data_IF_057594332277
#
_entry.id   IF_057594332277
#
_cell.length_a   1.000
_cell.length_b   1.000
_cell.length_c   1.000
_cell.angle_alpha   90.00
_cell.angle_beta   90.00
_cell.angle_gamma   90.00
#
_symmetry.space_group_name_H-M   'P 1'
#
loop_
_entity.id
_entity.type
_entity.pdbx_description
1 polymer ?
#
# COMPACT_ATOMS: atom_id res chain seq x y z
N UNK A 1 20.34 -47.86 -35.22
CA UNK A 1 20.31 -47.30 -33.97
C UNK A 1 19.32 -46.26 -34.24
N UNK A 2 18.01 -46.12 -33.30
CA UNK A 2 17.34 -45.00 -33.39
C UNK A 2 17.51 -43.80 -32.35
N UNK A 3 17.50 -42.83 -32.66
CA UNK A 3 17.46 -41.93 -31.72
C UNK A 3 16.34 -41.93 -31.01
N UNK A 4 16.55 -42.12 -29.52
CA UNK A 4 15.36 -41.96 -28.65
C UNK A 4 14.62 -40.36 -28.28
N UNK A 5 13.42 -40.73 -28.53
CA UNK A 5 12.76 -38.91 -28.45
C UNK A 5 12.54 -38.93 -26.91
N UNK A 6 13.43 -37.83 -26.15
CA UNK A 6 13.08 -37.53 -24.72
C UNK A 6 12.17 -36.67 -25.06
N UNK A 7 10.91 -36.95 -23.74
CA UNK A 7 9.59 -36.31 -23.92
C UNK A 7 10.11 -34.61 -23.55
N UNK A 8 9.56 -33.97 -24.83
CA UNK A 8 9.30 -31.89 -24.06
C UNK A 8 8.44 -31.80 -23.52
N UNK A 9 8.36 -31.81 -22.13
CA UNK A 9 7.41 -30.89 -21.67
C UNK A 9 7.44 -29.30 -22.40
N UNK A 10 5.93 -29.67 -22.81
CA UNK A 10 5.53 -28.16 -22.91
C UNK A 10 5.56 -27.61 -22.17
N UNK A 11 6.90 -26.35 -21.53
CA UNK A 11 6.69 -25.70 -20.59
C UNK A 11 4.97 -24.65 -20.57
N UNK A 12 4.14 -24.41 -20.18
CA UNK A 12 3.00 -23.78 -20.41
C UNK A 12 3.75 -22.39 -21.01
N UNK A 13 2.63 -22.40 -22.29
CA UNK A 13 2.79 -21.00 -22.89
C UNK A 13 3.32 -19.41 -21.95
N UNK A 14 4.06 -18.93 -22.20
CA UNK A 14 4.02 -17.43 -21.27
C UNK A 14 3.47 -16.70 -20.91
N UNK A 15 2.25 -16.79 -20.05
CA UNK A 15 1.17 -15.49 -19.78
C UNK A 15 2.05 -14.45 -19.97
N UNK A 16 1.48 -13.63 -20.39
CA UNK A 16 2.11 -12.18 -20.60
C UNK A 16 1.20 -11.33 -19.68
N UNK A 17 1.61 -11.53 -18.12
CA UNK A 17 0.98 -11.01 -16.86
C UNK A 17 1.76 -9.58 -17.04
N UNK A 18 1.17 -8.70 -17.92
CA UNK A 18 1.60 -7.91 -17.83
C UNK A 18 0.53 -6.73 -16.26
N UNK A 19 1.35 -6.51 -15.14
CA UNK A 19 0.55 -6.10 -14.21
C UNK A 19 -0.11 -4.43 -14.50
N UNK A 20 -0.99 -4.11 -13.97
CA UNK A 20 -1.35 -2.86 -13.88
C UNK A 20 -0.68 -2.07 -12.93
N UNK A 21 -0.51 -0.70 -13.43
CA UNK A 21 0.16 0.06 -12.26
C UNK A 21 -1.17 0.61 -11.09
N UNK A 22 -2.01 0.32 -11.01
CA UNK A 22 -3.47 0.73 -10.07
C UNK A 22 -2.63 -0.88 -8.77
N UNK A 23 -2.31 -1.92 -9.59
CA UNK A 23 -1.78 -2.99 -8.26
C UNK A 23 -0.77 -2.64 -7.46
N UNK A 24 -0.15 -1.60 -8.09
CA UNK A 24 0.88 -1.07 -7.12
C UNK A 24 0.61 0.03 -6.32
N UNK A 25 -0.77 0.25 -6.13
CA UNK A 25 -1.67 1.19 -5.10
C UNK A 25 -1.58 0.02 -3.78
N UNK A 26 -1.30 -0.90 -3.32
CA UNK A 26 -1.10 -1.59 -2.40
C UNK A 26 0.19 -1.88 -1.49
N UNK A 27 0.22 -1.52 -0.49
CA UNK A 27 1.57 -1.85 0.46
C UNK A 27 1.92 -3.25 0.56
N UNK A 28 3.30 -3.30 0.34
CA UNK A 28 3.95 -5.12 0.24
C UNK A 28 3.90 -5.69 -1.26
N UNK A 29 2.84 -5.29 -2.01
CA UNK A 29 3.32 -5.62 -3.05
C UNK A 29 4.45 -5.60 -4.22
N UNK A 30 4.66 -6.98 -4.84
CA UNK A 30 5.74 -7.13 -5.40
C UNK A 30 5.77 -7.92 -6.35
N UNK A 31 5.62 -7.30 -7.99
CA UNK A 31 5.58 -8.25 -9.57
C UNK A 31 6.33 -8.26 -9.99
N UNK A 32 7.39 -9.24 -10.07
CA UNK A 32 8.72 -8.92 -10.77
C UNK A 32 8.60 -10.65 -11.32
N UNK A 33 7.49 -11.00 -11.81
CA UNK A 33 7.28 -11.79 -13.08
C UNK A 33 8.13 -13.61 -12.38
N UNK A 34 8.51 -13.80 -13.71
CA UNK A 34 9.54 -15.32 -13.11
C UNK A 34 10.83 -14.76 -13.87
N UNK A 35 11.47 -13.80 -13.92
CA UNK A 35 12.48 -13.76 -14.62
C UNK A 35 13.42 -13.29 -13.37
N UNK A 36 14.71 -13.90 -13.61
CA UNK A 36 15.92 -13.69 -12.60
C UNK A 36 16.31 -12.09 -12.83
N UNK A 37 15.93 -11.27 -13.50
CA UNK A 37 16.45 -9.82 -13.63
C UNK A 37 15.80 -9.28 -13.16
N UNK A 38 14.56 -9.55 -12.80
CA UNK A 38 13.23 -9.01 -11.65
C UNK A 38 13.61 -9.35 -10.89
N UNK A 39 13.96 -10.31 -10.06
CA UNK A 39 14.84 -10.30 -8.48
C UNK A 39 15.23 -10.06 -8.48
N UNK A 40 16.86 -9.61 -9.24
CA UNK A 40 18.04 -8.73 -9.18
C UNK A 40 17.63 -7.42 -9.40
N UNK A 41 16.77 -6.77 -9.93
CA UNK A 41 16.39 -5.59 -10.28
C UNK A 41 16.01 -5.03 -8.70
N UNK A 42 15.33 -5.71 -8.03
CA UNK A 42 14.35 -5.82 -6.89
C UNK A 42 15.50 -5.65 -5.60
N UNK A 43 16.32 -6.75 -5.89
CA UNK A 43 17.69 -6.94 -4.79
C UNK A 43 18.23 -5.91 -4.87
N UNK A 44 18.84 -4.60 -5.89
CA UNK A 44 19.52 -3.61 -6.27
C UNK A 44 19.26 -2.32 -5.54
N UNK A 45 17.17 -2.76 -5.28
CA UNK A 45 16.63 -1.41 -5.02
C UNK A 45 17.01 -1.29 -3.46
N UNK A 46 16.73 -2.78 -2.88
CA UNK A 46 16.76 -3.10 -1.53
C UNK A 46 18.40 -3.03 -0.56
N UNK A 47 18.87 -2.99 -1.64
CA UNK A 47 20.24 -2.58 -1.72
C UNK A 47 21.15 -1.67 -0.87
N UNK A 48 20.07 -0.63 -2.23
CA UNK A 48 20.17 0.78 -2.52
C UNK A 48 19.44 1.19 -0.97
N UNK A 49 18.54 1.06 -0.42
CA UNK A 49 17.25 1.67 0.95
C UNK A 49 18.88 0.91 2.02
N UNK A 50 19.36 0.01 2.06
CA UNK A 50 19.79 -0.30 3.12
C UNK A 50 21.47 0.46 3.23
N UNK A 51 21.96 0.66 2.10
CA UNK A 51 23.04 1.36 1.90
C UNK A 51 22.85 2.85 2.46
N UNK A 52 21.78 3.60 1.96
CA UNK A 52 21.39 5.05 1.93
C UNK A 52 20.84 5.04 3.91
N UNK A 53 20.42 4.07 4.57
CA UNK A 53 20.52 4.20 5.71
C UNK A 53 21.49 4.34 6.15
N UNK A 54 22.52 3.50 6.42
CA UNK A 54 23.87 2.94 6.39
C UNK A 54 24.61 4.23 6.82
N UNK A 55 24.73 5.29 5.23
CA UNK A 55 25.31 6.05 5.19
C UNK A 55 25.11 7.51 5.01
N UNK A 56 23.58 7.54 5.17
CA UNK A 56 23.07 9.23 5.11
C UNK A 56 21.91 9.44 6.23
N UNK A 57 21.80 7.77 6.75
CA UNK A 57 20.60 7.73 7.80
C UNK A 57 19.02 7.90 6.75
N UNK A 58 19.14 7.59 5.98
CA UNK A 58 17.58 7.83 5.10
C UNK A 58 16.97 6.94 5.43
N UNK A 59 15.87 6.81 6.28
CA UNK A 59 15.10 5.64 6.42
C UNK A 59 13.41 5.93 5.53
N UNK A 60 14.18 5.17 4.55
CA UNK A 60 13.01 4.36 3.39
C UNK A 60 12.84 3.44 3.34
N UNK A 61 11.45 3.00 2.91
CA UNK A 61 11.24 1.16 2.74
C UNK A 61 10.41 1.48 1.33
N UNK A 62 10.21 0.20 0.79
CA UNK A 62 9.60 -0.18 -0.31
C UNK A 62 8.38 -0.26 0.01
N UNK A 63 7.36 0.67 -0.16
CA UNK A 63 6.61 0.56 -0.67
C UNK A 63 5.53 -0.49 -1.78
N UNK A 64 6.23 -0.81 -2.58
CA UNK A 64 5.60 -1.50 -3.60
C UNK A 64 6.63 -1.49 -4.98
N UNK A 65 6.81 -2.57 -5.30
CA UNK A 65 7.93 -2.86 -6.63
C UNK A 65 6.82 -3.58 -7.28
N UNK A 66 7.07 -2.91 -9.01
CA UNK A 66 6.96 -3.68 -10.20
C UNK A 66 8.02 -3.90 -11.11
N UNK A 67 8.22 -4.68 -12.11
CA UNK A 67 9.16 -4.96 -13.01
C UNK A 67 8.53 -5.27 -14.07
N UNK A 68 8.35 -5.23 -15.43
CA UNK A 68 7.77 -5.28 -16.54
C UNK A 68 9.37 -6.22 -17.27
N UNK A 69 9.01 -7.28 -17.35
CA UNK A 69 10.01 -7.41 -18.02
C UNK A 69 9.89 -7.68 -19.75
N UNK A 70 8.95 -7.08 -20.28
CA UNK A 70 8.54 -6.89 -21.74
C UNK A 70 9.13 -5.82 -22.32
N UNK A 71 8.84 -4.70 -20.96
CA UNK A 71 9.77 -3.45 -21.45
C UNK A 71 10.47 -2.78 -21.00
N UNK A 72 11.43 -3.63 -19.90
CA UNK A 72 12.16 -3.90 -19.07
C UNK A 72 12.36 -2.62 -18.10
N UNK A 73 11.07 -2.24 -17.93
CA UNK A 73 11.12 -0.86 -16.81
C UNK A 73 10.01 -1.50 -15.38
N UNK A 74 10.89 -0.82 -14.72
CA UNK A 74 11.36 -0.82 -12.56
C UNK A 74 9.81 0.15 -12.51
N UNK A 75 9.29 -0.17 -11.37
CA UNK A 75 8.24 0.73 -10.50
C UNK A 75 9.11 0.65 -9.36
N UNK A 76 9.14 2.12 -8.72
CA UNK A 76 9.60 1.90 -7.36
C UNK A 76 8.57 2.30 -6.13
N UNK A 77 7.90 2.25 -5.78
CA UNK A 77 6.98 3.15 -4.95
C UNK A 77 7.83 3.54 -3.27
N UNK A 78 8.61 4.36 -2.79
CA UNK A 78 9.16 4.46 -2.01
C UNK A 78 8.47 4.93 -0.75
N UNK A 79 8.40 4.26 0.67
CA UNK A 79 7.24 4.87 2.02
C UNK A 79 8.93 5.66 2.57
N UNK A 80 8.52 6.48 3.13
CA UNK A 80 9.01 7.24 4.05
C UNK A 80 9.39 6.97 5.46
N UNK A 81 10.05 6.14 6.16
CA UNK A 81 10.02 5.68 7.65
C UNK A 81 9.29 6.31 8.73
N UNK A 82 10.75 7.48 8.66
CA UNK A 82 10.68 8.61 9.80
C UNK A 82 9.62 10.08 9.13
N UNK A 83 8.82 9.93 8.00
CA UNK A 83 8.04 11.07 7.56
C UNK A 83 6.32 10.66 8.14
N UNK A 84 5.39 11.52 8.53
CA UNK A 84 4.47 11.32 9.16
C UNK A 84 3.27 10.98 8.33
N UNK A 85 3.34 10.93 6.97
CA UNK A 85 2.76 10.93 6.21
C UNK A 85 3.04 9.27 5.45
N UNK A 86 4.71 9.04 5.83
CA UNK A 86 5.11 8.08 4.76
C UNK A 86 5.52 8.54 3.44
N UNK A 87 5.41 9.50 2.97
CA UNK A 87 5.83 10.28 1.74
C UNK A 87 7.42 10.76 2.15
N UNK A 88 8.03 10.19 1.13
CA UNK A 88 9.51 10.85 0.39
C UNK A 88 9.71 11.86 -0.02
N UNK A 89 10.74 13.26 0.15
CA UNK A 89 10.59 14.47 -0.23
C UNK A 89 11.31 14.20 -2.13
N UNK A 90 11.34 15.20 -2.90
CA UNK A 90 11.90 15.24 -4.07
C UNK A 90 13.30 15.16 -3.99
N UNK A 91 13.83 15.65 -2.90
CA UNK A 91 15.40 15.09 -2.79
C UNK A 91 15.66 13.56 -2.24
N UNK A 92 14.91 13.10 -1.57
CA UNK A 92 15.06 11.63 -1.28
C UNK A 92 14.61 10.84 -2.31
N UNK A 93 13.89 10.94 -3.37
CA UNK A 93 13.66 10.26 -4.43
C UNK A 93 14.58 10.13 -5.23
N UNK A 94 15.34 12.02 -5.17
CA UNK A 94 16.75 11.96 -6.56
C UNK A 94 17.92 11.33 -5.93
N UNK A 95 18.16 10.98 -4.88
CA UNK A 95 19.19 10.60 -4.13
C UNK A 95 18.87 9.30 -3.96
N UNK A 96 17.84 8.47 -3.84
CA UNK A 96 18.00 7.12 -4.12
C UNK A 96 17.71 6.74 -5.69
N UNK A 97 17.40 7.22 -6.37
CA UNK A 97 17.21 7.23 -8.01
C UNK A 97 18.85 7.06 -8.38
N UNK A 98 19.64 8.64 -7.72
CA UNK A 98 20.91 8.16 -8.48
C UNK A 98 21.51 6.85 -8.04
N UNK A 99 21.58 6.29 -6.46
CA UNK A 99 22.25 5.16 -5.99
C UNK A 99 21.89 3.75 -6.47
N UNK A 100 20.27 3.57 -7.24
CA UNK A 100 19.70 2.86 -7.72
C UNK A 100 19.95 2.37 -9.22
N UNK A 101 20.05 3.03 -9.95
CA UNK A 101 20.92 3.29 -11.08
C UNK A 101 22.08 2.81 -11.18
N UNK A 102 23.31 3.29 -10.12
CA UNK A 102 24.74 2.87 -10.15
C UNK A 102 24.53 1.03 -9.44
N UNK A 103 23.44 0.84 -8.59
CA UNK A 103 23.39 -0.55 -7.72
C UNK A 103 22.91 -1.58 -9.04
N UNK A 104 22.17 -1.24 -10.48
CA UNK A 104 21.52 -1.53 -11.13
C UNK A 104 22.78 -1.69 -12.34
N UNK A 105 23.36 -1.29 -12.31
CA UNK A 105 24.73 -1.18 -12.93
C UNK A 105 25.90 -2.56 -12.71
N UNK A 106 25.81 -2.35 -11.34
CA UNK A 106 26.82 -3.18 -10.79
C UNK A 106 26.10 -4.60 -10.54
N UNK A 107 25.01 -4.66 -10.68
CA UNK A 107 24.44 -5.77 -10.02
C UNK A 107 23.96 -6.68 -11.89
N UNK A 108 24.23 -6.09 -12.34
CA UNK A 108 23.29 -6.72 -13.70
C UNK A 108 24.66 -6.30 -14.98
N UNK A 109 25.61 -5.40 -14.97
CA UNK A 109 26.37 -5.34 -15.57
C UNK A 109 26.04 -4.15 -16.89
N UNK A 110 27.18 -3.18 -17.23
CA UNK A 110 26.63 -1.77 -17.92
C UNK A 110 25.41 -2.28 -19.37
N UNK A 111 26.04 -3.21 -19.82
CA UNK A 111 25.07 -3.20 -21.10
C UNK A 111 23.67 -3.73 -21.13
N UNK A 112 23.56 -4.21 -19.91
CA UNK A 112 22.11 -4.57 -19.33
C UNK A 112 21.39 -3.81 -18.91
N UNK A 113 21.99 -3.11 -17.82
CA UNK A 113 21.27 -2.30 -17.45
C UNK A 113 20.48 -0.93 -17.89
N UNK A 114 21.59 -0.38 -18.69
CA UNK A 114 20.95 0.47 -19.94
C UNK A 114 19.95 0.09 -20.64
N UNK A 115 19.63 -0.52 -20.74
CA UNK A 115 17.76 -1.48 -21.39
C UNK A 115 17.20 -1.09 -19.98
N UNK A 116 17.43 -0.89 -19.00
CA UNK A 116 16.44 -1.11 -18.03
C UNK A 116 16.21 0.73 -18.04
N UNK A 117 14.55 1.07 -17.47
CA UNK A 117 13.80 2.00 -17.50
C UNK A 117 13.76 1.73 -15.84
N UNK A 118 13.76 2.99 -14.99
CA UNK A 118 13.00 2.79 -13.60
C UNK A 118 11.87 3.95 -13.43
N UNK A 119 11.15 4.21 -12.76
CA UNK A 119 10.13 5.21 -12.25
C UNK A 119 10.13 4.85 -10.95
N UNK A 120 10.77 6.07 -10.02
CA UNK A 120 10.65 6.20 -8.33
C UNK A 120 9.88 7.05 -8.40
N UNK A 121 9.08 6.52 -7.42
CA UNK A 121 7.21 7.69 -6.71
C UNK A 121 7.28 7.44 -5.42
N UNK A 122 6.41 7.99 -4.56
CA UNK A 122 5.83 8.21 -3.96
C UNK A 122 4.59 7.24 -3.84
N UNK A 123 4.11 6.62 -2.83
CA UNK A 123 2.35 5.99 -2.87
C UNK A 123 1.47 6.62 -3.11
N UNK A 124 1.39 8.38 -2.94
CA UNK A 124 0.43 9.09 -3.44
C UNK A 124 -0.13 9.42 -1.77
N UNK A 125 -0.68 10.45 -2.25
CA UNK A 125 -1.34 11.00 -0.82
C UNK A 125 -2.45 10.59 -0.11
N UNK A 126 -3.18 9.78 -0.43
CA UNK A 126 -4.12 8.69 -0.13
C UNK A 126 -3.57 7.49 0.23
N UNK A 127 -2.48 7.24 0.30
CA UNK A 127 -1.97 5.49 0.32
C UNK A 127 -2.89 4.93 1.28
N UNK A 128 -2.45 3.62 0.75
CA UNK A 128 -3.42 2.44 1.65
C UNK A 128 -1.99 1.65 2.31
N UNK A 129 -2.83 2.12 3.78
CA UNK A 129 -2.14 1.27 4.98
C UNK A 129 -2.18 0.15 5.51
N UNK A 130 -0.85 -0.92 5.95
CA UNK A 130 -0.98 -2.18 6.37
C UNK A 130 -1.94 -2.28 7.49
N UNK A 131 -2.70 -2.87 7.70
CA UNK A 131 -3.84 -3.32 8.72
C UNK A 131 -3.10 -5.00 9.17
N UNK A 132 -2.71 -4.88 10.34
CA UNK A 132 -2.73 -3.68 11.17
C UNK A 132 -1.54 -3.13 11.40
N UNK A 133 -0.25 -3.56 10.70
CA UNK A 133 1.09 -3.21 10.96
C UNK A 133 1.19 -1.53 10.90
N UNK A 134 0.68 -1.05 9.89
CA UNK A 134 1.00 0.49 10.11
C UNK A 134 -0.13 1.32 10.97
N UNK A 135 -1.14 0.73 11.34
CA UNK A 135 -2.08 1.75 12.09
C UNK A 135 -2.18 2.16 13.31
N UNK A 136 -0.81 1.90 14.17
CA UNK A 136 -0.29 2.63 15.00
C UNK A 136 0.76 3.57 14.73
N UNK A 137 1.37 3.97 13.81
CA UNK A 137 2.35 4.65 12.81
C UNK A 137 1.44 5.48 12.53
N UNK A 138 -0.05 5.28 11.92
CA UNK A 138 -0.25 6.43 11.30
C UNK A 138 -1.73 6.97 12.15
N UNK A 139 -1.43 6.71 13.76
CA UNK A 139 -2.67 6.84 14.17
C UNK A 139 -2.94 8.34 14.65
N UNK A 140 -4.02 8.51 14.84
CA UNK A 140 -4.61 10.15 14.82
C UNK A 140 -4.83 11.25 13.47
N UNK A 141 -4.17 10.42 12.61
CA UNK A 141 -4.55 10.68 11.30
C UNK A 141 -5.40 10.35 10.51
N UNK A 142 -6.48 11.21 10.12
CA UNK A 142 -7.76 11.04 9.39
C UNK A 142 -7.43 9.66 8.10
N UNK A 143 -8.05 8.43 8.91
CA UNK A 143 -8.05 7.48 7.68
C UNK A 143 -9.71 7.09 7.16
N UNK A 144 -9.80 7.31 6.24
CA UNK A 144 -10.97 6.29 4.96
C UNK A 144 -10.90 4.83 5.22
N UNK A 145 -11.39 3.92 6.16
CA UNK A 145 -11.54 2.80 6.38
C UNK A 145 -12.71 2.37 5.85
N UNK A 146 -12.30 0.88 5.25
CA UNK A 146 -13.59 0.23 4.48
C UNK A 146 -14.23 -1.35 5.67
N UNK A 147 -15.12 -1.43 5.76
CA UNK A 147 -15.81 -2.26 6.59
C UNK A 147 -17.12 -2.51 6.19
N UNK A 148 -16.96 -4.15 6.64
CA UNK A 148 -19.08 -4.58 6.19
C UNK A 148 -20.03 -3.52 6.58
N UNK A 149 -20.81 -3.67 6.43
CA UNK A 149 -21.53 -2.28 6.89
C UNK A 149 -22.07 -2.73 8.33
N UNK A 150 -22.11 -4.01 8.54
CA UNK A 150 -22.58 -4.25 9.45
C UNK A 150 -22.13 -4.22 10.97
N UNK A 151 -20.30 -4.29 10.33
CA UNK A 151 -19.71 -3.76 11.57
C UNK A 151 -19.84 -2.55 11.85
N UNK A 152 -20.07 -1.60 11.58
CA UNK A 152 -20.28 -0.06 11.36
C UNK A 152 -21.23 0.12 11.93
N UNK A 153 -20.94 0.19 13.72
CA UNK A 153 -22.03 0.31 14.89
C UNK A 153 -20.72 1.54 15.85
N UNK A 154 -21.50 2.94 15.78
CA UNK A 154 -20.55 3.29 16.93
C UNK A 154 -20.88 3.53 18.26
N UNK A 155 -20.86 2.94 18.75
CA UNK A 155 -21.34 2.68 20.47
C UNK A 155 -22.93 2.52 20.73
N UNK A 156 -23.19 1.39 19.67
CA UNK A 156 -24.53 0.91 19.28
C UNK A 156 -25.50 2.34 18.14
N UNK A 157 -24.73 3.03 17.76
CA UNK A 157 -25.51 3.90 16.84
C UNK A 157 -24.73 3.43 15.64
N UNK A 158 -26.13 2.45 15.27
CA UNK A 158 -26.43 1.67 13.74
C UNK A 158 -25.96 2.62 12.05
N UNK A 159 -26.16 2.50 11.09
CA UNK A 159 -26.20 3.42 9.87
C UNK A 159 -27.38 2.55 9.51
N UNK A 160 -28.02 3.88 9.48
CA UNK A 160 -29.72 3.32 8.54
C UNK A 160 -29.25 2.54 6.96
N UNK A 161 -29.50 1.49 7.09
CA UNK A 161 -29.68 0.85 5.35
C UNK A 161 -30.40 1.01 4.98
N UNK A 162 -30.54 1.67 3.97
CA UNK A 162 -31.35 1.93 2.19
C UNK A 162 -32.20 0.59 2.03
N UNK A 163 -33.22 -0.08 1.95
CA UNK A 163 -33.60 -0.84 1.13
C UNK A 163 -32.92 -1.12 -0.23
N UNK A 164 -32.68 -0.57 -0.74
CA UNK A 164 -31.86 -0.62 -2.21
C UNK A 164 -30.25 -0.92 -2.02
N UNK A 165 -29.83 -0.78 -0.69
CA UNK A 165 -28.27 -0.52 -0.83
C UNK A 165 -27.68 -2.33 -0.87
N UNK A 166 -27.29 -2.18 -2.14
CA UNK A 166 -26.73 -3.77 -3.16
C UNK A 166 -25.06 -3.68 -2.20
N UNK A 167 -24.60 -2.44 -2.04
CA UNK A 167 -23.25 -3.00 -0.96
C UNK A 167 -22.79 -3.24 0.14
N UNK A 168 -22.25 -4.07 0.21
CA UNK A 168 -21.89 -5.01 1.37
C UNK A 168 -20.97 -4.23 2.25
N UNK A 169 -20.31 -3.26 1.76
CA UNK A 169 -19.52 -2.56 2.66
C UNK A 169 -19.21 -1.37 2.76
N UNK A 170 -18.93 -0.63 3.65
CA UNK A 170 -19.02 0.84 3.42
C UNK A 170 -17.52 1.44 3.97
N UNK A 171 -17.38 2.99 3.50
CA UNK A 171 -16.52 3.73 3.83
C UNK A 171 -16.56 4.43 4.60
N UNK A 172 -16.09 4.75 5.72
CA UNK A 172 -16.23 5.69 7.07
C UNK A 172 -14.57 6.53 7.18
N UNK A 173 -14.70 7.75 7.75
CA UNK A 173 -13.30 8.48 7.76
C UNK A 173 -13.47 8.71 9.43
N UNK A 174 -12.34 7.96 9.59
CA UNK A 174 -11.52 8.06 11.64
C UNK A 174 -10.55 8.28 11.79
N UNK A 175 -10.10 8.05 12.83
CA UNK A 175 -8.89 8.26 13.46
C UNK A 175 -8.71 7.16 14.39
N UNK A 176 -7.20 6.08 14.06
CA UNK A 176 -7.58 5.36 15.41
C UNK A 176 -6.72 5.90 16.55
N UNK A 177 -7.21 5.52 17.34
CA UNK A 177 -7.04 5.87 18.69
C UNK A 177 -6.17 4.71 19.57
N UNK A 178 -6.47 3.41 20.01
CA UNK A 178 -5.89 2.87 20.74
C UNK A 178 -5.58 1.38 19.36
N UNK A 179 -4.77 0.67 19.17
CA UNK A 179 -4.44 -0.60 18.82
C UNK A 179 -4.19 -1.89 19.46
N UNK A 180 -5.06 -2.59 19.89
CA UNK A 180 -4.31 -3.53 20.68
C UNK A 180 -4.20 -5.27 19.92
N UNK A 181 -2.77 -5.23 19.89
CA UNK A 181 -2.28 -6.36 18.81
C UNK A 181 -2.96 -7.83 19.53
N UNK A 182 -2.96 -7.57 20.81
CA UNK A 182 -3.20 -9.42 21.57
C UNK A 182 -4.36 -9.28 21.06
N UNK A 183 -5.76 -8.70 21.70
CA UNK A 183 -7.06 -8.97 20.99
C UNK A 183 -7.33 -8.72 19.42
N UNK A 184 -6.09 -7.93 18.68
CA UNK A 184 -6.65 -7.90 17.13
C UNK A 184 -7.60 -6.82 16.82
N UNK A 185 -7.43 -5.73 17.41
CA UNK A 185 -8.97 -5.21 17.86
C UNK A 185 -8.85 -4.05 17.61
N UNK A 186 -9.17 -2.44 17.30
CA UNK A 186 -8.81 -0.91 17.09
C UNK A 186 -10.01 -0.18 17.40
N UNK A 187 -10.19 0.66 18.39
CA UNK A 187 -10.60 1.89 18.97
C UNK A 187 -10.55 2.91 17.73
N UNK A 188 -11.69 3.35 16.80
CA UNK A 188 -11.97 4.54 15.76
C UNK A 188 -12.90 5.18 16.35
N UNK A 189 -12.42 6.29 16.50
CA UNK A 189 -13.04 7.56 16.86
C UNK A 189 -13.47 8.27 15.38
N UNK A 190 -14.84 8.88 15.51
CA UNK A 190 -15.44 9.64 14.44
C UNK A 190 -14.69 11.10 13.77
N UNK A 191 -14.27 11.04 12.65
CA UNK A 191 -13.62 12.19 12.17
C UNK A 191 -15.16 12.98 11.07
N UNK A 192 -14.71 14.66 11.40
CA UNK A 192 -15.65 15.03 10.65
C UNK A 192 -15.54 15.71 9.34
N UNK A 193 -16.41 14.89 8.52
CA UNK A 193 -16.24 15.25 6.71
C UNK A 193 -17.11 15.11 6.68
N UNK A 194 -17.55 15.92 5.23
CA UNK A 194 -18.81 16.22 4.31
C UNK A 194 -19.47 14.62 4.07
N UNK A 195 -18.48 13.58 4.35
CA UNK A 195 -18.42 11.95 3.05
C UNK A 195 -19.16 11.22 4.37
N UNK A 196 -18.88 11.55 5.94
CA UNK A 196 -19.41 11.13 6.65
C UNK A 196 -21.04 11.22 7.24
N UNK A 197 -21.17 13.06 6.91
CA UNK A 197 -22.31 13.54 7.39
C UNK A 197 -23.22 13.05 6.17
N UNK A 198 -23.08 12.75 5.09
CA UNK A 198 -23.63 12.17 3.85
C UNK A 198 -23.97 10.51 4.25
N UNK A 199 -23.15 9.48 4.53
CA UNK A 199 -23.60 8.67 4.69
C UNK A 199 -24.45 8.21 5.87
N UNK A 200 -24.27 9.05 7.22
CA UNK A 200 -25.22 8.60 8.44
C UNK A 200 -26.39 9.29 8.77
N UNK A 201 -26.13 10.89 7.66
CA UNK A 201 -27.28 11.90 8.24
C UNK A 201 -26.36 13.17 8.79
N UNK A 202 -26.39 13.70 8.50
CA UNK A 202 -26.25 15.00 9.35
C UNK A 202 -26.31 15.31 10.89
N UNK A 203 -27.78 15.19 11.41
CA UNK A 203 -28.43 14.64 12.58
C UNK A 203 -27.28 13.72 13.69
N UNK A 204 -27.52 12.65 12.90
CA UNK A 204 -26.71 11.50 13.60
C UNK A 204 -25.38 11.68 13.27
N UNK A 205 -24.57 12.31 13.03
CA UNK A 205 -23.22 12.10 12.90
C UNK A 205 -22.69 13.03 13.80
N UNK A 206 -23.68 14.26 14.29
CA UNK A 206 -23.25 15.60 14.79
C UNK A 206 -23.95 14.79 16.16
N UNK A 207 -24.18 14.09 16.38
CA UNK A 207 -24.59 13.37 17.58
C UNK A 207 -23.43 12.33 18.29
N UNK A 208 -22.73 11.05 17.11
CA UNK A 208 -22.05 10.79 17.11
C UNK A 208 -20.62 11.43 17.74
N UNK A 209 -20.08 12.51 16.38
CA UNK A 209 -19.15 13.06 17.20
C UNK A 209 -19.32 13.90 19.37
N UNK A 210 -20.41 14.53 18.76
CA UNK A 210 -20.94 15.65 20.56
C UNK A 210 -20.46 14.40 21.32
N UNK A 211 -21.08 12.78 21.34
CA UNK A 211 -21.57 12.10 22.46
C UNK A 211 -19.85 11.07 22.76
N UNK A 212 -18.95 11.82 21.54
CA UNK A 212 -17.38 10.81 21.52
C UNK A 212 -17.85 9.32 21.53
N UNK A 213 -18.80 9.11 20.89
CA UNK A 213 -18.85 7.31 20.13
C UNK A 213 -17.55 7.14 19.70
N UNK A 214 -17.36 5.53 19.75
CA UNK A 214 -16.58 4.92 18.83
C UNK A 214 -16.57 3.98 18.48
N UNK A 215 -16.18 3.58 17.45
CA UNK A 215 -16.03 2.43 16.82
C UNK A 215 -14.93 1.31 17.08
N UNK A 216 -15.60 0.06 17.33
CA UNK A 216 -14.53 -0.98 18.06
C UNK A 216 -14.55 -1.60 16.78
N UNK A 217 -13.61 -2.18 15.98
CA UNK A 217 -13.62 -3.52 14.61
C UNK A 217 -12.29 -4.56 15.51
N UNK A 218 -12.21 -5.25 14.88
CA UNK A 218 -11.10 -6.51 14.82
C UNK A 218 -10.75 -5.99 13.18
N UNK A 219 -9.61 -6.07 13.48
CA UNK A 219 -8.36 -5.95 12.19
C UNK A 219 -8.98 -6.63 11.05
N UNK A 220 -9.59 -8.36 11.18
CA UNK A 220 -10.02 -8.60 10.29
C UNK A 220 -11.42 -8.12 9.29
N UNK A 221 -11.72 -7.64 10.14
CA UNK A 221 -13.37 -6.88 9.43
C UNK A 221 -12.62 -5.31 8.39
N UNK A 222 -11.56 -4.99 8.62
CA UNK A 222 -11.24 -3.66 7.64
C UNK A 222 -10.14 -4.54 6.63
N UNK A 223 -11.72 -4.09 5.27
CA UNK A 223 -11.35 -4.68 4.01
C UNK A 223 -10.22 -3.98 3.59
N UNK A 224 -9.63 -2.36 3.85
CA UNK A 224 -9.04 -1.62 3.10
C UNK A 224 -8.77 -0.50 4.12
N UNK A 225 -8.00 0.46 4.30
CA UNK A 225 -7.75 1.71 4.94
C UNK A 225 -6.69 2.55 4.16
N UNK A 226 -6.94 3.73 4.20
CA UNK A 226 -6.05 4.62 3.14
C UNK A 226 -6.08 6.04 4.17
N UNK A 227 -4.93 7.02 4.21
CA UNK A 227 -4.86 8.15 4.33
C UNK A 227 -5.93 8.57 3.91
N UNK A 228 -7.05 9.69 4.54
CA UNK A 228 -7.66 10.80 4.22
C UNK A 228 -7.08 11.75 3.88
N UNK A 229 -6.86 12.32 2.96
CA UNK A 229 -6.80 14.08 3.04
C UNK A 229 -7.76 14.90 2.73
N UNK A 230 -8.42 15.95 3.54
CA UNK A 230 -9.83 17.03 3.11
C UNK A 230 -9.07 17.89 2.85
N UNK A 231 -9.49 18.16 1.56
CA UNK A 231 -8.68 19.52 0.57
C UNK A 231 -10.23 20.56 0.90
#
# INVERSE_FOLDING_TARGET
MEPVDVDGEELPASASSGFKLKDLDRPGTVLIGTTQVGAQVLEAARSTITGLEEDQGLQLDIFSFGFEPSYGKAFVRLDKIDNKYGSPTLDDIEVFSRRYGQALADALGEGVSDDIEFEVSSPGAEREIRVPGELTRFAGLPLRVELPKESVAFDGIEVKRSKNDLLATMSVVVTAEEVDEETGTVVLLPFKTKRNEAAFGRKTWNKILKSKKVLRVGFGEITRANIHLEF
#
